data_IF_936092611432
#
_entry.id   IF_936092611432
#
_cell.length_a   1.000
_cell.length_b   1.000
_cell.length_c   1.000
_cell.angle_alpha   90.00
_cell.angle_beta   90.00
_cell.angle_gamma   90.00
#
_symmetry.space_group_name_H-M   'P 1'
#
loop_
_entity.id
_entity.type
_entity.pdbx_description
1 polymer ?
#
# COMPACT_ATOMS: atom_id res chain seq x y z
N UNK A 1 -26.50 5.56 -62.58
CA UNK A 1 -27.27 5.13 -61.52
C UNK A 1 -26.40 5.72 -59.99
N UNK A 2 -26.94 6.26 -59.34
CA UNK A 2 -26.02 6.82 -58.47
C UNK A 2 -27.40 6.73 -56.97
N UNK A 3 -27.32 5.72 -56.60
CA UNK A 3 -27.52 5.76 -55.03
C UNK A 3 -26.26 5.62 -53.77
N UNK A 4 -25.77 7.02 -53.85
CA UNK A 4 -24.92 7.06 -52.83
C UNK A 4 -25.89 7.02 -51.76
N UNK A 5 -26.18 5.86 -51.25
CA UNK A 5 -27.05 5.44 -50.19
C UNK A 5 -26.61 6.65 -49.13
N UNK A 6 -27.43 7.95 -48.53
CA UNK A 6 -27.43 8.94 -47.66
C UNK A 6 -26.99 8.31 -46.54
N UNK A 7 -27.46 7.68 -46.32
CA UNK A 7 -27.42 6.54 -44.95
C UNK A 7 -26.49 6.03 -44.53
N UNK A 8 -25.67 5.30 -45.45
CA UNK A 8 -24.50 4.75 -45.30
C UNK A 8 -23.19 6.55 -44.78
N UNK A 9 -23.30 7.19 -46.23
CA UNK A 9 -22.62 8.08 -45.82
C UNK A 9 -23.22 8.88 -44.77
N UNK A 10 -24.00 9.12 -43.50
CA UNK A 10 -24.51 9.33 -42.27
C UNK A 10 -23.86 8.61 -41.38
N UNK A 11 -24.07 7.10 -41.29
CA UNK A 11 -23.21 6.53 -40.34
C UNK A 11 -21.71 6.38 -40.87
N UNK A 12 -21.15 6.41 -41.60
CA UNK A 12 -19.69 6.62 -41.55
C UNK A 12 -19.25 8.19 -41.18
N UNK A 13 -19.73 9.17 -41.77
CA UNK A 13 -19.44 10.33 -40.98
C UNK A 13 -19.66 10.08 -39.51
N UNK A 14 -21.04 9.62 -38.74
CA UNK A 14 -20.55 9.59 -37.38
C UNK A 14 -19.43 9.09 -36.51
N UNK A 15 -19.45 7.68 -37.58
CA UNK A 15 -18.05 6.57 -37.25
C UNK A 15 -16.79 7.23 -37.15
N UNK A 16 -16.48 8.11 -38.48
CA UNK A 16 -15.36 8.79 -38.41
C UNK A 16 -15.48 10.01 -36.99
N UNK A 17 -16.25 10.72 -36.72
CA UNK A 17 -15.86 11.61 -35.61
C UNK A 17 -15.96 11.26 -34.48
N UNK A 18 -16.95 10.09 -34.39
CA UNK A 18 -16.42 9.40 -32.98
C UNK A 18 -15.27 8.88 -32.82
N UNK A 19 -14.51 7.85 -34.18
CA UNK A 19 -13.17 7.55 -34.36
C UNK A 19 -12.26 8.44 -33.59
N UNK A 20 -12.16 9.63 -34.56
CA UNK A 20 -11.31 10.78 -34.36
C UNK A 20 -11.75 11.68 -33.05
N UNK A 21 -12.33 11.72 -32.43
CA UNK A 21 -12.88 12.24 -31.28
C UNK A 21 -11.94 11.26 -30.13
N UNK A 22 -12.02 9.73 -30.01
CA UNK A 22 -11.63 9.03 -29.37
C UNK A 22 -10.34 8.65 -29.63
N UNK A 23 -9.79 9.28 -30.60
CA UNK A 23 -8.31 9.57 -31.01
C UNK A 23 -7.36 11.06 -30.78
N UNK A 24 -8.11 11.89 -30.58
CA UNK A 24 -7.65 12.78 -29.97
C UNK A 24 -7.51 12.88 -28.00
N UNK A 25 -8.69 12.21 -27.63
CA UNK A 25 -8.88 12.30 -25.81
C UNK A 25 -7.82 11.02 -25.57
N UNK A 26 -7.22 10.57 -26.29
CA UNK A 26 -6.44 9.86 -25.44
C UNK A 26 -7.03 8.67 -24.33
N UNK A 27 -8.31 8.80 -23.91
CA UNK A 27 -8.97 8.36 -22.45
C UNK A 27 -9.41 6.77 -22.64
N UNK A 28 -8.26 6.30 -21.89
CA UNK A 28 -8.41 4.71 -22.17
C UNK A 28 -9.75 4.40 -21.40
N UNK A 29 -10.83 3.52 -21.88
CA UNK A 29 -11.76 2.54 -20.81
C UNK A 29 -10.81 2.71 -19.30
N UNK A 30 -9.17 2.02 -19.24
CA UNK A 30 -8.60 2.12 -18.46
C UNK A 30 -8.85 3.35 -17.56
N UNK A 31 -8.35 4.46 -18.30
CA UNK A 31 -8.16 6.06 -17.44
C UNK A 31 -9.77 6.42 -16.54
N UNK A 32 -10.54 5.89 -17.81
CA UNK A 32 -12.29 6.08 -16.69
C UNK A 32 -12.45 5.35 -15.75
N UNK A 33 -12.19 4.05 -15.51
CA UNK A 33 -11.92 3.06 -14.76
C UNK A 33 -11.32 4.30 -13.18
N UNK A 34 -10.39 4.90 -13.56
CA UNK A 34 -9.19 4.89 -12.64
C UNK A 34 -10.00 6.92 -12.09
N UNK A 35 -10.21 7.31 -13.09
CA UNK A 35 -11.14 8.30 -12.55
C UNK A 35 -12.07 7.94 -12.09
N UNK A 36 -13.26 7.21 -12.00
CA UNK A 36 -14.41 6.70 -11.21
C UNK A 36 -13.58 6.07 -10.00
N UNK A 37 -12.72 5.32 -9.49
CA UNK A 37 -12.15 4.68 -8.58
C UNK A 37 -11.99 5.99 -7.75
N UNK A 38 -11.11 6.96 -8.10
CA UNK A 38 -10.84 8.18 -7.70
C UNK A 38 -11.25 8.85 -7.34
N UNK A 39 -12.95 8.72 -7.43
CA UNK A 39 -13.82 9.74 -7.27
C UNK A 39 -13.96 11.43 -8.31
N UNK A 40 -13.00 11.11 -9.40
CA UNK A 40 -12.75 12.30 -10.09
C UNK A 40 -14.15 12.42 -10.74
N UNK A 41 -14.67 11.11 -11.03
CA UNK A 41 -16.31 11.24 -12.09
C UNK A 41 -17.09 10.40 -11.26
N UNK A 42 -18.43 11.00 -11.84
CA UNK A 42 -19.25 9.53 -11.20
C UNK A 42 -19.58 8.64 -11.61
N UNK A 43 -20.50 7.88 -11.91
CA UNK A 43 -20.34 6.20 -11.76
C UNK A 43 -21.79 6.49 -13.29
N UNK A 44 -22.64 7.25 -13.36
CA UNK A 44 -23.48 8.10 -14.87
C UNK A 44 -22.45 8.59 -16.01
N UNK A 45 -21.31 9.53 -15.39
CA UNK A 45 -20.51 9.69 -16.46
C UNK A 45 -19.46 8.90 -16.58
N UNK A 46 -19.04 7.59 -15.78
CA UNK A 46 -18.35 6.88 -16.28
C UNK A 46 -18.61 5.68 -17.21
N UNK A 47 -20.26 5.74 -17.06
CA UNK A 47 -20.97 4.72 -17.88
C UNK A 47 -21.29 5.68 -19.55
N UNK A 48 -21.37 6.72 -19.24
CA UNK A 48 -21.50 7.29 -20.89
C UNK A 48 -20.45 7.32 -21.75
N UNK A 49 -18.74 7.66 -20.59
CA UNK A 49 -17.62 7.43 -21.26
C UNK A 49 -17.54 5.97 -22.04
N UNK A 50 -17.74 5.18 -21.07
CA UNK A 50 -17.43 3.89 -21.09
C UNK A 50 -18.31 3.77 -22.83
N UNK A 51 -19.10 3.91 -22.79
CA UNK A 51 -20.11 3.66 -24.24
C UNK A 51 -19.55 3.85 -25.31
N UNK A 52 -19.29 5.40 -25.09
CA UNK A 52 -18.38 6.41 -26.20
C UNK A 52 -17.47 5.60 -26.99
N UNK A 53 -16.32 5.08 -25.66
CA UNK A 53 -15.51 4.30 -26.26
C UNK A 53 -15.76 2.98 -26.30
N UNK A 54 -16.98 2.25 -26.59
CA UNK A 54 -17.47 1.13 -27.20
C UNK A 54 -17.29 -0.26 -26.71
N UNK A 55 -17.75 0.33 -25.00
CA UNK A 55 -17.95 -1.08 -23.78
C UNK A 55 -19.31 -1.11 -24.05
N UNK A 56 -19.91 -2.36 -24.28
CA UNK A 56 -21.35 -3.32 -24.24
C UNK A 56 -22.18 -2.63 -22.97
N UNK A 57 -23.13 -2.19 -23.02
CA UNK A 57 -23.60 -1.53 -21.53
C UNK A 57 -23.86 -2.25 -20.63
N UNK A 58 -24.36 -4.08 -21.14
CA UNK A 58 -24.05 -5.47 -20.06
C UNK A 58 -22.57 -5.27 -19.21
N UNK A 59 -21.20 -4.79 -20.00
CA UNK A 59 -20.28 -4.98 -19.91
C UNK A 59 -19.67 -3.99 -18.86
N UNK A 60 -20.30 -2.63 -18.75
CA UNK A 60 -20.11 -1.61 -18.37
C UNK A 60 -20.48 -1.61 -16.49
N UNK A 61 -21.92 -2.10 -16.57
CA UNK A 61 -21.97 -2.86 -15.56
C UNK A 61 -21.39 -3.40 -14.22
N UNK A 62 -21.07 -4.49 -14.93
CA UNK A 62 -19.74 -5.42 -14.02
C UNK A 62 -18.72 -4.79 -14.17
N UNK A 63 -17.93 -3.57 -14.86
CA UNK A 63 -17.05 -3.09 -14.91
C UNK A 63 -16.88 -2.23 -13.40
N UNK A 64 -18.09 -1.42 -13.77
CA UNK A 64 -18.22 -0.40 -12.39
C UNK A 64 -18.87 -0.96 -11.22
N UNK A 65 -18.86 -2.03 -11.42
CA UNK A 65 -19.27 -3.15 -10.00
C UNK A 65 -18.23 -3.66 -8.77
N UNK A 66 -17.22 -3.84 -10.42
CA UNK A 66 -15.97 -4.38 -10.08
C UNK A 66 -14.98 -3.29 -9.30
N UNK A 67 -15.08 -2.56 -10.61
CA UNK A 67 -13.98 -1.34 -9.95
C UNK A 67 -14.20 -0.85 -8.41
N UNK A 68 -15.50 -0.61 -8.39
CA UNK A 68 -16.53 0.05 -6.86
C UNK A 68 -15.88 -1.44 -5.50
N UNK A 69 -16.18 -2.51 -5.99
CA UNK A 69 -15.74 -3.65 -5.20
C UNK A 69 -14.06 -3.19 -5.03
N UNK A 70 -13.29 -3.04 -6.15
CA UNK A 70 -11.48 -2.94 -5.49
C UNK A 70 -11.09 -1.61 -5.03
N UNK A 71 -11.99 -0.37 -5.05
CA UNK A 71 -12.21 0.24 -4.34
C UNK A 71 -12.19 0.57 -2.71
N UNK A 72 -13.35 -0.23 -2.47
CA UNK A 72 -13.27 -0.87 -0.94
C UNK A 72 -12.37 -1.39 -0.44
N UNK A 73 -11.82 -2.45 -1.39
CA UNK A 73 -11.06 -2.96 -1.33
C UNK A 73 -9.69 -2.48 -0.87
N UNK A 74 -9.20 -1.80 -2.07
CA UNK A 74 -7.86 -0.55 -1.00
C UNK A 74 -7.79 0.24 -0.17
N UNK A 75 -8.95 0.68 0.35
CA UNK A 75 -9.49 1.41 1.34
C UNK A 75 -9.17 0.56 2.71
N UNK A 76 -9.60 -0.54 3.00
CA UNK A 76 -9.35 -1.65 3.52
C UNK A 76 -7.93 -2.11 3.58
N UNK A 77 -7.42 -1.78 2.55
CA UNK A 77 -6.13 -2.36 2.36
C UNK A 77 -5.04 -1.22 3.01
N UNK A 78 -5.52 0.43 2.89
CA UNK A 78 -4.86 1.16 3.05
C UNK A 78 -4.72 1.22 4.77
N UNK A 79 -6.01 1.13 5.52
CA UNK A 79 -6.31 0.78 6.71
C UNK A 79 -5.67 -0.01 7.65
N UNK A 80 -5.45 -1.66 6.83
CA UNK A 80 -4.63 -2.41 7.93
C UNK A 80 -3.00 -2.22 7.62
N UNK A 81 -2.97 -1.35 6.46
CA UNK A 81 -1.15 -1.12 6.41
C UNK A 81 -0.73 -0.02 7.37
N UNK A 82 -2.33 1.20 7.87
CA UNK A 82 -1.90 2.64 9.13
C UNK A 82 -1.77 1.63 9.91
N UNK A 83 -2.42 0.29 10.34
CA UNK A 83 -2.64 -0.03 12.13
C UNK A 83 -1.33 -1.31 12.16
N UNK A 84 -1.19 -1.88 10.75
CA UNK A 84 0.15 -2.50 10.55
C UNK A 84 1.58 -1.86 11.36
N UNK A 85 1.29 -0.38 10.85
CA UNK A 85 2.58 0.53 10.60
C UNK A 85 2.67 1.30 12.23
N UNK A 86 0.95 0.72 13.17
CA UNK A 86 1.22 1.53 14.64
C UNK A 86 1.10 0.58 15.47
N UNK A 87 1.06 -0.61 15.02
CA UNK A 87 1.39 -1.40 15.54
C UNK A 87 3.35 -1.94 15.85
N UNK A 88 3.56 -2.13 14.64
CA UNK A 88 5.06 -2.07 14.25
C UNK A 88 5.69 -1.06 15.56
N UNK A 89 5.35 0.23 15.27
CA UNK A 89 6.01 1.65 16.18
C UNK A 89 5.90 1.48 17.33
N UNK A 90 4.92 0.52 17.85
CA UNK A 90 4.55 0.08 19.47
C UNK A 90 3.41 1.34 19.87
N UNK A 91 2.50 1.91 19.29
CA UNK A 91 2.14 3.17 19.35
C UNK A 91 0.44 2.27 20.05
N UNK A 92 0.10 1.10 19.27
CA UNK A 92 -0.72 0.17 19.55
C UNK A 92 -0.45 -0.74 20.39
N UNK A 93 -1.27 -1.75 21.09
CA UNK A 93 -0.54 -3.13 21.46
C UNK A 93 -1.61 -3.88 20.36
N UNK A 94 -1.20 -5.48 21.06
CA UNK A 94 -2.14 -6.46 20.18
C UNK A 94 -3.73 -6.40 20.17
N UNK A 95 -4.25 -6.16 21.73
CA UNK A 95 -5.34 -5.69 21.86
C UNK A 95 -6.09 -5.15 21.09
N UNK A 96 -5.60 -3.75 21.19
CA UNK A 96 -5.88 -2.54 20.47
C UNK A 96 -6.49 -2.50 18.99
N UNK A 97 -4.92 -3.29 18.35
CA UNK A 97 -4.54 -3.20 16.46
C UNK A 97 -5.99 -4.66 16.40
N UNK A 98 -6.16 -5.41 16.92
CA UNK A 98 -7.03 -6.34 16.92
C UNK A 98 -8.66 -6.06 17.05
N UNK A 99 -8.83 -5.21 17.79
CA UNK A 99 -10.10 -4.10 17.99
C UNK A 99 -10.05 -3.39 16.72
N UNK A 100 -9.55 -2.61 16.10
CA UNK A 100 -9.76 -1.77 14.66
C UNK A 100 -9.24 -2.72 13.87
N UNK A 101 -8.69 -3.62 13.91
CA UNK A 101 -9.04 -4.34 12.51
C UNK A 101 -10.60 -5.00 12.48
N UNK A 102 -11.22 -5.50 13.56
CA UNK A 102 -12.54 -6.37 13.44
C UNK A 102 -13.34 -5.31 12.90
N UNK A 103 -13.43 -4.16 13.69
CA UNK A 103 -14.27 -2.75 12.93
C UNK A 103 -13.85 -2.56 11.50
N UNK A 104 -13.25 -3.48 10.86
CA UNK A 104 -13.30 -3.13 9.13
C UNK A 104 -13.86 -4.19 8.79
N UNK A 105 -14.08 -5.04 9.96
CA UNK A 105 -15.89 -6.51 9.14
C UNK A 105 -14.48 -7.51 8.92
N UNK A 106 -12.96 -7.45 9.16
CA UNK A 106 -12.43 -8.71 8.73
C UNK A 106 -12.81 -9.82 9.06
N UNK A 107 -13.03 -11.09 8.97
CA UNK A 107 -13.17 -12.35 9.29
C UNK A 107 -11.80 -12.66 10.30
N UNK A 108 -12.13 -13.01 11.88
CA UNK A 108 -11.35 -13.35 12.86
C UNK A 108 -10.06 -13.81 12.52
N UNK A 109 -10.48 -15.32 11.60
CA UNK A 109 -9.09 -15.77 10.92
C UNK A 109 -8.22 -14.79 10.20
N UNK A 110 -8.51 -14.28 9.57
CA UNK A 110 -7.85 -13.30 8.74
C UNK A 110 -7.40 -12.26 10.09
N UNK A 111 -7.74 -11.99 10.45
CA UNK A 111 -7.18 -10.61 12.00
C UNK A 111 -5.91 -11.48 12.48
N UNK A 112 -5.89 -12.87 12.65
CA UNK A 112 -5.21 -13.75 14.05
C UNK A 112 -3.53 -13.52 13.11
N UNK A 113 -4.16 -13.95 11.31
CA UNK A 113 -3.31 -14.49 10.09
C UNK A 113 -1.76 -13.05 10.53
N UNK A 114 -3.15 -11.74 10.15
CA UNK A 114 -2.27 -10.49 10.26
C UNK A 114 -1.70 -10.38 11.50
N UNK A 115 -1.88 -10.34 12.67
CA UNK A 115 -1.40 -9.89 13.89
C UNK A 115 -0.31 -11.14 13.69
N UNK A 116 -0.15 -12.65 13.61
CA UNK A 116 1.07 -13.77 13.96
C UNK A 116 1.95 -12.75 12.96
N UNK A 117 1.34 -12.52 11.53
CA UNK A 117 2.74 -11.88 10.87
C UNK A 117 2.96 -10.62 11.42
N UNK A 118 2.48 -9.86 11.71
CA UNK A 118 2.97 -8.74 12.24
C UNK A 118 4.08 -8.77 13.35
N UNK A 119 3.26 -9.93 14.64
CA UNK A 119 4.65 -10.11 15.84
C UNK A 119 5.65 -10.70 15.10
N UNK A 120 6.11 -11.64 14.58
CA UNK A 120 7.05 -11.67 14.13
C UNK A 120 7.67 -10.82 13.27
N UNK A 121 7.14 -10.01 12.37
CA UNK A 121 8.04 -8.36 12.11
C UNK A 121 8.58 -7.35 13.13
N UNK A 122 7.19 -7.44 14.61
CA UNK A 122 8.02 -6.65 15.26
C UNK A 122 9.16 -7.50 16.48
N UNK A 123 9.04 -8.52 16.31
CA UNK A 123 10.19 -9.65 16.75
C UNK A 123 11.64 -9.55 15.76
N UNK A 124 11.56 -9.20 14.78
CA UNK A 124 12.90 -8.84 13.55
C UNK A 124 13.53 -7.83 14.17
N UNK A 125 12.62 -6.88 14.60
CA UNK A 125 13.33 -5.58 14.29
C UNK A 125 14.35 -5.41 15.62
N UNK A 126 16.16 -4.92 14.95
CA UNK A 126 16.50 -5.01 15.95
C UNK A 126 16.08 -3.77 17.32
N UNK A 127 16.53 -4.60 18.48
CA UNK A 127 16.53 -3.27 19.67
C UNK A 127 17.46 -2.37 19.57
N UNK A 128 16.90 -1.08 19.46
CA UNK A 128 17.57 -0.06 19.22
C UNK A 128 18.95 0.06 19.91
N UNK A 129 20.18 -0.28 19.14
CA UNK A 129 20.98 -0.12 20.25
C UNK A 129 21.89 1.42 20.44
N UNK A 130 22.66 1.10 21.30
CA UNK A 130 23.14 1.93 21.50
C UNK A 130 24.43 2.47 20.67
N UNK A 131 24.51 3.54 19.96
CA UNK A 131 26.05 3.93 19.13
C UNK A 131 27.46 3.15 20.08
N UNK A 132 28.33 3.07 19.08
CA UNK A 132 29.50 2.70 20.37
C UNK A 132 30.01 3.73 20.53
N UNK A 133 29.95 5.52 20.88
CA UNK A 133 29.94 6.10 21.45
C UNK A 133 29.84 6.38 22.47
N UNK A 134 28.16 6.03 22.33
CA UNK A 134 27.35 5.97 23.76
C UNK A 134 27.58 4.52 24.63
N UNK A 135 27.65 3.32 24.13
CA UNK A 135 27.87 2.27 24.72
C UNK A 135 29.69 2.50 26.04
N UNK A 136 30.49 3.32 24.75
CA UNK A 136 31.64 2.80 25.89
C UNK A 136 31.56 4.02 26.75
N UNK A 137 30.79 5.67 26.58
CA UNK A 137 31.09 6.15 27.11
C UNK A 137 29.84 5.36 28.33
N UNK A 138 28.79 5.00 28.52
CA UNK A 138 28.01 4.26 29.62
C UNK A 138 28.88 3.17 30.24
N UNK A 139 29.69 2.51 29.87
CA UNK A 139 30.69 1.69 30.53
C UNK A 139 31.78 2.79 31.54
N UNK A 140 32.17 3.29 31.24
CA UNK A 140 32.86 4.59 31.42
C UNK A 140 32.32 5.23 32.46
N UNK A 141 31.35 5.55 32.39
CA UNK A 141 30.34 6.27 33.56
C UNK A 141 30.09 5.19 34.63
N UNK A 142 29.94 3.58 34.31
CA UNK A 142 29.28 2.71 35.18
C UNK A 142 28.13 2.67 35.13
N UNK A 143 26.96 3.38 34.20
CA UNK A 143 25.60 2.83 34.29
C UNK A 143 25.06 1.58 33.52
N UNK A 144 26.73 0.93 32.57
CA UNK A 144 26.58 -0.35 32.48
C UNK A 144 27.58 -1.00 32.56
N UNK A 145 27.20 -2.60 32.89
CA UNK A 145 28.64 -3.59 33.36
C UNK A 145 28.84 -3.49 31.80
N UNK A 146 30.52 -3.86 31.59
CA UNK A 146 31.61 -4.35 30.43
C UNK A 146 31.15 -5.70 30.15
N UNK A 147 30.36 -6.39 30.60
CA UNK A 147 29.58 -7.44 29.34
C UNK A 147 28.59 -7.51 29.12
N UNK A 148 27.64 -6.30 29.63
CA UNK A 148 26.18 -5.68 28.65
C UNK A 148 27.02 -5.12 27.84
N UNK A 149 28.21 -4.16 28.43
CA UNK A 149 28.50 -2.87 26.87
C UNK A 149 29.53 -4.34 25.90
N UNK A 150 29.97 -4.81 26.30
CA UNK A 150 30.53 -6.05 25.00
C UNK A 150 29.19 -6.59 24.75
N UNK A 151 28.24 -7.14 24.77
CA UNK A 151 26.50 -7.74 24.22
C UNK A 151 26.30 -6.39 23.35
N UNK A 152 26.37 -5.36 23.73
CA UNK A 152 25.46 -4.49 22.67
C UNK A 152 26.67 -3.88 21.75
N UNK A 153 27.73 -3.87 21.95
CA UNK A 153 29.08 -3.80 20.77
C UNK A 153 28.55 -4.98 19.44
N UNK A 154 28.30 -6.18 19.90
CA UNK A 154 28.29 -7.58 19.21
C UNK A 154 26.96 -7.24 18.57
N UNK A 155 25.76 -6.72 18.74
CA UNK A 155 24.66 -6.72 18.85
C UNK A 155 24.77 -5.63 17.39
N UNK A 156 25.79 -4.30 17.56
CA UNK A 156 26.04 -3.19 16.68
C UNK A 156 26.54 -3.79 15.29
N UNK A 157 27.56 -5.35 15.44
CA UNK A 157 27.95 -5.86 14.27
C UNK A 157 29.38 -6.13 14.73
N UNK A 158 29.79 -5.71 15.89
CA UNK A 158 31.39 -6.19 15.69
C UNK A 158 31.96 -7.42 16.13
N UNK A 159 33.02 -7.87 15.70
CA UNK A 159 33.58 -9.03 16.19
C UNK A 159 34.09 -9.40 17.53
N UNK A 160 34.92 -10.39 17.91
CA UNK A 160 35.73 -10.22 19.20
C UNK A 160 36.37 -9.26 19.12
N UNK A 161 37.31 -9.08 18.58
CA UNK A 161 38.74 -8.00 18.05
C UNK A 161 38.59 -6.73 18.55
N UNK A 162 37.77 -6.76 17.61
CA UNK A 162 37.11 -5.06 17.57
C UNK A 162 36.28 -4.65 18.84
N UNK A 163 35.62 -5.73 19.87
CA UNK A 163 35.01 -5.39 21.10
C UNK A 163 36.51 -5.41 22.07
N UNK A 164 37.38 -6.34 22.29
CA UNK A 164 38.39 -6.11 23.04
C UNK A 164 39.27 -5.22 22.88
N UNK A 165 39.81 -4.46 21.27
CA UNK A 165 40.09 -3.28 21.56
C UNK A 165 39.49 -2.14 22.11
N UNK A 166 38.05 -1.99 22.07
CA UNK A 166 37.16 -0.57 22.32
C UNK A 166 37.40 -1.15 24.11
N UNK A 167 37.15 -2.07 24.17
CA UNK A 167 36.80 -2.09 25.88
C UNK A 167 38.53 -1.91 26.78
N UNK A 168 39.59 -2.28 26.03
CA UNK A 168 40.94 -1.65 26.51
C UNK A 168 40.81 -0.11 26.14
N UNK A 169 40.37 0.53 25.32
CA UNK A 169 40.28 1.95 25.12
C UNK A 169 39.85 3.14 25.78
N UNK A 170 38.75 2.29 27.18
CA UNK A 170 38.01 2.72 28.01
C UNK A 170 38.68 2.38 29.18
N UNK A 171 39.03 1.13 29.82
CA UNK A 171 39.64 1.02 31.24
C UNK A 171 40.82 1.51 31.44
#
# INVERSE_FOLDING_TARGET
DHGYDEDNATAMTEFTVRYVLGQLSKFTSKDVITAYTKRMITQSEARELLGDLGVRYEDISYILSTADYKREWEFTDAKISGLRNLYKRKVNDENKTRGELLRLNLPTEQVDVLMEQWFYEVKDEPTATWTTAQTLNFIKAGLITAERGKSELSQIGFDTEHIDIYMRSIA
#
